data_IF_046270036074
#
_entry.id   IF_046270036074
#
_cell.length_a   1.000
_cell.length_b   1.000
_cell.length_c   1.000
_cell.angle_alpha   90.00
_cell.angle_beta   90.00
_cell.angle_gamma   90.00
#
_symmetry.space_group_name_H-M   'P 1'
#
loop_
_entity.id
_entity.type
_entity.pdbx_description
1 polymer ?
#
# COMPACT_ATOMS: atom_id res chain seq x y z
N UNK A 1 16.98 -13.18 -8.08
CA UNK A 1 18.04 -12.37 -9.19
C UNK A 1 18.39 -11.37 -7.95
N UNK A 2 18.13 -10.84 -7.17
CA UNK A 2 18.26 -9.69 -6.59
C UNK A 2 20.04 -9.80 -5.52
N UNK A 3 19.62 -11.08 -4.64
CA UNK A 3 20.65 -11.81 -4.13
C UNK A 3 21.74 -12.15 -5.18
N UNK A 4 21.84 -12.74 -6.16
CA UNK A 4 22.53 -12.93 -7.16
C UNK A 4 23.38 -11.57 -7.45
N UNK A 5 22.62 -10.46 -7.68
CA UNK A 5 23.45 -9.35 -8.46
C UNK A 5 23.83 -8.67 -7.08
N UNK A 6 24.04 -8.80 -6.04
CA UNK A 6 24.91 -8.49 -5.18
C UNK A 6 26.19 -9.61 -4.36
N UNK A 7 26.33 -10.48 -4.85
CA UNK A 7 26.76 -11.97 -4.37
C UNK A 7 28.48 -11.52 -4.49
N UNK A 8 29.32 -11.61 -3.90
CA UNK A 8 30.47 -11.36 -3.95
C UNK A 8 31.13 -12.95 -4.74
N UNK A 9 32.48 -12.31 -5.10
CA UNK A 9 32.94 -13.13 -6.44
C UNK A 9 33.46 -14.15 -5.14
N UNK A 10 33.05 -15.54 -5.96
CA UNK A 10 33.46 -16.91 -4.65
C UNK A 10 32.23 -17.76 -4.13
N UNK A 11 30.83 -16.85 -3.87
CA UNK A 11 30.23 -17.33 -3.16
C UNK A 11 29.17 -17.97 -3.98
N UNK A 12 28.40 -19.26 -3.49
CA UNK A 12 27.58 -19.83 -4.25
C UNK A 12 26.29 -19.12 -4.81
N UNK A 13 25.93 -19.14 -6.00
CA UNK A 13 24.08 -18.71 -6.51
C UNK A 13 23.24 -19.28 -5.47
N UNK A 14 22.95 -17.88 -4.82
CA UNK A 14 21.41 -18.52 -4.22
C UNK A 14 20.47 -18.58 -5.22
N UNK A 15 19.57 -20.48 -4.74
CA UNK A 15 19.07 -20.89 -5.76
C UNK A 15 17.68 -20.19 -4.76
N UNK A 16 16.63 -19.34 -6.46
CA UNK A 16 15.48 -19.34 -5.91
C UNK A 16 14.41 -20.74 -5.00
N UNK A 17 13.76 -19.84 -4.26
CA UNK A 17 12.83 -21.73 -2.94
C UNK A 17 11.95 -22.13 -4.33
N UNK A 18 11.21 -21.27 -5.51
CA UNK A 18 10.55 -21.79 -6.27
C UNK A 18 10.88 -21.46 -7.80
N UNK A 19 10.59 -21.67 -9.23
CA UNK A 19 10.93 -21.50 -10.26
C UNK A 19 8.93 -20.97 -10.68
N UNK A 20 9.73 -20.35 -11.92
CA UNK A 20 8.78 -19.91 -12.83
C UNK A 20 7.50 -21.28 -13.10
N UNK A 21 7.33 -21.94 -13.51
CA UNK A 21 7.46 -23.78 -13.62
C UNK A 21 6.35 -23.75 -12.87
N UNK A 22 6.76 -24.25 -10.95
CA UNK A 22 6.38 -24.31 -9.83
C UNK A 22 4.97 -23.21 -9.83
N UNK A 23 5.20 -21.78 -9.97
CA UNK A 23 3.94 -21.23 -9.71
C UNK A 23 2.90 -21.39 -10.93
N UNK A 24 3.36 -21.90 -12.24
CA UNK A 24 2.39 -22.28 -13.54
C UNK A 24 1.53 -23.30 -12.74
N UNK A 25 2.69 -24.53 -12.11
CA UNK A 25 1.77 -25.88 -11.68
C UNK A 25 0.62 -25.68 -10.30
N UNK A 26 1.11 -24.49 -9.38
CA UNK A 26 0.21 -24.28 -8.63
C UNK A 26 -0.94 -23.63 -9.13
N UNK A 27 -1.13 -22.83 -9.76
CA UNK A 27 -2.21 -22.12 -10.32
C UNK A 27 -3.02 -23.07 -11.24
N UNK A 28 -2.50 -24.11 -11.98
CA UNK A 28 -3.21 -24.85 -12.41
C UNK A 28 -4.28 -25.91 -11.50
N UNK A 29 -3.83 -26.00 -9.93
CA UNK A 29 -4.49 -26.68 -8.88
C UNK A 29 -5.33 -25.99 -8.51
N UNK A 30 -5.59 -24.23 -8.54
CA UNK A 30 -6.00 -22.96 -8.07
C UNK A 30 -8.15 -23.42 -8.23
N UNK A 31 -8.76 -23.94 -7.22
CA UNK A 31 -10.05 -23.90 -7.13
C UNK A 31 -11.01 -22.58 -6.62
N UNK A 32 -11.43 -21.98 -7.26
CA UNK A 32 -12.24 -20.98 -6.65
C UNK A 32 -13.52 -21.37 -5.98
N UNK A 33 -13.59 -20.60 -4.63
CA UNK A 33 -15.36 -20.91 -3.59
C UNK A 33 -15.54 -19.85 -4.05
N UNK A 34 -16.52 -19.65 -3.96
CA UNK A 34 -17.91 -18.79 -3.41
C UNK A 34 -17.95 -18.12 -1.83
N UNK A 35 -18.29 -16.58 -1.81
CA UNK A 35 -18.24 -16.33 -0.49
C UNK A 35 -19.54 -17.13 0.07
N UNK A 36 -19.84 -17.10 1.32
CA UNK A 36 -21.11 -17.51 1.32
C UNK A 36 -21.85 -19.37 1.42
N UNK A 37 -20.71 -19.39 0.47
CA UNK A 37 -21.02 -21.02 0.19
C UNK A 37 -20.63 -21.95 1.01
N UNK A 38 -21.30 -22.71 2.00
CA UNK A 38 -20.25 -23.76 2.71
C UNK A 38 -19.89 -25.24 1.32
N UNK A 39 -19.37 -25.66 1.68
CA UNK A 39 -18.41 -26.29 0.28
C UNK A 39 -17.77 -27.51 1.14
N UNK A 40 -18.03 -28.72 0.46
CA UNK A 40 -17.40 -30.03 1.10
C UNK A 40 -15.89 -29.98 0.09
N UNK A 41 -14.87 -30.33 0.67
CA UNK A 41 -13.73 -30.31 -0.25
C UNK A 41 -12.82 -31.48 0.20
N UNK A 42 -12.49 -31.92 1.14
CA UNK A 42 -12.39 -33.52 1.69
C UNK A 42 -13.58 -33.99 2.57
N UNK A 43 -13.81 -35.63 2.34
CA UNK A 43 -14.65 -36.30 3.52
C UNK A 43 -14.59 -36.23 4.92
N UNK A 44 -15.67 -35.50 5.27
CA UNK A 44 -16.19 -34.71 6.67
C UNK A 44 -15.32 -33.52 6.69
N UNK A 45 -14.63 -32.69 5.97
CA UNK A 45 -14.09 -31.52 5.90
C UNK A 45 -14.89 -30.67 4.86
N UNK A 46 -15.50 -29.89 5.84
CA UNK A 46 -16.59 -28.59 4.85
C UNK A 46 -15.80 -27.09 5.54
N UNK A 47 -15.77 -26.24 4.18
CA UNK A 47 -15.47 -24.49 4.39
C UNK A 47 -16.44 -23.59 3.59
N UNK A 48 -16.50 -22.62 4.60
CA UNK A 48 -17.01 -21.72 3.90
C UNK A 48 -16.40 -20.48 4.00
N UNK A 49 -16.41 -19.40 3.30
CA UNK A 49 -15.74 -17.79 3.10
C UNK A 49 -16.70 -16.71 3.43
N UNK A 50 -16.42 -16.22 4.18
CA UNK A 50 -17.11 -14.49 4.71
C UNK A 50 -15.65 -13.67 4.25
N UNK A 51 -16.76 -12.21 4.12
CA UNK A 51 -16.12 -11.14 3.78
C UNK A 51 -14.66 -10.71 5.01
N UNK A 52 -13.76 -10.58 4.50
CA UNK A 52 -12.56 -10.01 5.82
C UNK A 52 -12.66 -8.71 5.69
N UNK A 53 -12.94 -8.16 4.58
CA UNK A 53 -12.96 -6.56 4.59
C UNK A 53 -11.66 -5.98 4.44
N UNK A 54 -10.07 -6.52 4.04
CA UNK A 54 -9.29 -6.56 4.41
C UNK A 54 -8.52 -5.94 2.55
N UNK A 55 -8.48 -6.59 1.73
CA UNK A 55 -8.77 -6.78 -0.01
C UNK A 55 -9.65 -6.91 -0.52
N UNK A 56 -9.68 -6.61 -2.07
CA UNK A 56 -10.83 -7.41 -2.83
C UNK A 56 -10.20 -9.21 -2.69
N UNK A 57 -11.23 -9.86 -2.19
CA UNK A 57 -11.01 -11.08 -2.62
C UNK A 57 -10.70 -11.78 -1.07
N UNK A 58 -10.40 -11.00 -0.09
CA UNK A 58 -9.74 -11.52 1.33
C UNK A 58 -10.70 -12.04 1.73
N UNK A 59 -10.60 -13.06 2.75
CA UNK A 59 -12.01 -13.81 3.38
C UNK A 59 -11.52 -14.57 4.98
N UNK A 60 -12.09 -14.16 5.77
CA UNK A 60 -12.47 -15.29 6.92
C UNK A 60 -12.81 -16.87 6.45
N UNK A 61 -12.19 -17.82 7.00
CA UNK A 61 -12.46 -18.97 6.62
C UNK A 61 -12.68 -20.03 7.76
N UNK A 62 -14.03 -20.61 7.61
CA UNK A 62 -14.88 -21.31 8.45
C UNK A 62 -14.76 -22.96 8.12
N UNK A 63 -14.12 -23.66 8.92
CA UNK A 63 -14.00 -25.05 8.68
C UNK A 63 -14.65 -25.97 9.41
N UNK A 64 -15.31 -26.67 9.06
CA UNK A 64 -15.96 -27.75 9.53
C UNK A 64 -15.20 -29.01 9.68
N UNK A 65 -14.96 -29.91 10.88
CA UNK A 65 -13.87 -30.81 10.81
C UNK A 65 -14.64 -31.66 11.92
N UNK A 66 -14.76 -33.10 12.17
CA UNK A 66 -14.58 -33.84 13.71
C UNK A 66 -15.95 -33.03 14.34
N UNK A 67 -17.20 -32.82 13.73
CA UNK A 67 -18.39 -31.74 14.60
C UNK A 67 -17.95 -30.66 15.38
N UNK A 68 -16.51 -30.16 14.78
CA UNK A 68 -16.20 -28.80 15.60
C UNK A 68 -15.58 -27.99 14.44
N UNK A 69 -15.95 -26.43 15.07
CA UNK A 69 -15.97 -25.37 13.72
C UNK A 69 -14.58 -24.46 14.66
N UNK A 70 -13.66 -24.48 13.23
CA UNK A 70 -12.40 -23.78 13.67
C UNK A 70 -12.67 -22.81 12.79
N UNK A 71 -12.38 -21.45 13.35
CA UNK A 71 -11.93 -20.15 12.73
C UNK A 71 -10.80 -19.38 12.16
N UNK A 72 -10.30 -19.04 11.10
CA UNK A 72 -9.00 -18.20 10.71
C UNK A 72 -9.50 -16.86 10.13
N UNK A 73 -9.31 -16.25 10.94
CA UNK A 73 -9.48 -14.81 10.23
C UNK A 73 -8.58 -14.22 8.87
N UNK A 74 -8.01 -14.95 8.91
CA UNK A 74 -6.92 -14.42 7.72
C UNK A 74 -6.51 -12.68 8.45
N UNK A 75 -6.18 -11.93 7.42
CA UNK A 75 -6.17 -10.40 7.94
C UNK A 75 -7.34 -9.64 7.67
N UNK A 76 -8.18 -9.06 8.57
CA UNK A 76 -9.35 -8.64 9.00
C UNK A 76 -8.90 -6.95 8.13
N UNK A 77 -10.10 -6.43 7.35
CA UNK A 77 -9.95 -4.97 7.30
C UNK A 77 -11.06 -3.87 8.88
N UNK A 78 -10.92 -2.58 8.84
CA UNK A 78 -11.65 -1.79 9.04
C UNK A 78 -12.88 -2.06 9.06
N UNK A 79 -13.87 -1.84 9.93
CA UNK A 79 -15.47 -1.57 9.26
C UNK A 79 -15.39 -0.13 8.12
N UNK A 80 -16.25 -0.32 7.42
CA UNK A 80 -16.48 0.97 6.89
C UNK A 80 -15.27 1.51 5.42
N UNK A 81 -14.27 0.03 5.15
CA UNK A 81 -13.54 0.75 4.33
C UNK A 81 -13.92 1.08 3.10
N UNK A 82 -13.85 2.26 2.33
CA UNK A 82 -14.34 2.28 0.75
C UNK A 82 -13.72 1.16 0.08
N UNK A 83 -14.52 0.72 -0.79
CA UNK A 83 -14.87 -0.36 -2.15
C UNK A 83 -15.57 -1.23 -1.18
N UNK A 84 -14.71 -1.91 0.07
CA UNK A 84 -15.00 -3.07 0.31
C UNK A 84 -16.13 -3.32 1.57
N UNK A 85 -16.67 -4.89 1.38
CA UNK A 85 -17.54 -5.26 2.25
C UNK A 85 -16.88 -4.98 3.98
N UNK A 86 -17.76 -4.60 4.94
CA UNK A 86 -16.93 -4.99 6.19
C UNK A 86 -17.12 -6.37 6.91
N UNK A 87 -15.74 -6.65 7.45
CA UNK A 87 -15.64 -8.25 8.21
C UNK A 87 -17.12 -8.39 8.64
N UNK A 88 -17.22 -9.62 7.86
CA UNK A 88 -18.30 -10.38 8.47
C UNK A 88 -18.53 -11.32 10.05
N UNK A 89 -19.31 -11.26 10.55
CA UNK A 89 -19.35 -11.60 11.86
C UNK A 89 -19.60 -12.72 12.39
N UNK A 90 -18.82 -13.45 12.73
CA UNK A 90 -19.01 -14.84 13.04
C UNK A 90 -19.22 -15.20 14.36
N UNK A 91 -20.36 -15.75 14.73
CA UNK A 91 -20.95 -15.96 15.80
C UNK A 91 -20.57 -17.06 16.92
N UNK A 92 -19.94 -18.14 16.17
CA UNK A 92 -19.60 -19.07 16.74
C UNK A 92 -18.37 -19.78 16.18
N UNK A 93 -17.35 -20.26 17.43
CA UNK A 93 -16.22 -20.93 16.67
C UNK A 93 -16.07 -22.13 18.10
N UNK A 94 -15.19 -23.19 17.55
CA UNK A 94 -14.62 -23.72 18.73
C UNK A 94 -13.44 -23.30 18.85
N UNK A 95 -12.72 -23.18 17.85
CA UNK A 95 -11.30 -22.45 17.91
C UNK A 95 -11.01 -21.23 16.77
N UNK A 96 -10.95 -20.21 17.36
CA UNK A 96 -10.25 -18.77 16.84
C UNK A 96 -9.13 -18.56 16.48
N UNK A 97 -8.34 -18.64 15.36
CA UNK A 97 -6.92 -18.05 14.83
C UNK A 97 -7.28 -16.55 14.29
N UNK A 98 -6.68 -15.69 15.48
CA UNK A 98 -6.68 -14.29 15.02
C UNK A 98 -5.74 -13.49 14.51
N UNK A 99 -5.65 -12.97 13.37
CA UNK A 99 -4.13 -11.83 13.60
C UNK A 99 -4.65 -11.00 14.44
N UNK A 100 -3.29 -10.50 15.11
CA UNK A 100 -3.29 -9.08 16.17
C UNK A 100 -2.28 -7.65 15.56
N UNK A 101 -2.35 -7.76 14.36
CA UNK A 101 -1.24 -6.75 13.50
C UNK A 101 -1.76 -5.06 14.26
N UNK A 102 -2.36 -4.91 14.80
CA UNK A 102 -3.70 -3.46 15.01
C UNK A 102 -3.91 -4.10 16.97
N UNK A 103 -3.45 -4.97 17.81
CA UNK A 103 -4.05 -5.36 18.53
C UNK A 103 -3.53 -4.62 19.90
N UNK A 104 -2.96 -3.54 19.73
CA UNK A 104 -2.22 -2.70 20.83
C UNK A 104 -2.77 -1.58 20.58
N UNK A 105 -3.23 -0.95 19.57
CA UNK A 105 -3.96 -0.01 19.15
C UNK A 105 -5.36 0.42 18.44
N UNK A 106 -5.82 1.13 18.33
CA UNK A 106 -7.30 1.71 18.04
C UNK A 106 -6.37 2.37 16.57
N UNK A 107 -7.38 2.52 15.60
CA UNK A 107 -6.88 2.94 14.17
C UNK A 107 -7.84 4.47 14.63
N UNK A 108 -6.91 5.54 13.96
CA UNK A 108 -7.42 6.91 13.95
C UNK A 108 -8.64 7.17 13.06
N UNK A 109 -9.41 7.77 13.52
CA UNK A 109 -11.00 8.14 12.68
C UNK A 109 -10.44 8.60 11.22
N UNK A 110 -11.31 8.01 10.48
CA UNK A 110 -11.29 8.35 8.85
C UNK A 110 -11.78 9.12 8.46
N UNK A 111 -12.42 10.25 8.52
CA UNK A 111 -12.81 11.07 8.53
C UNK A 111 -11.32 12.68 8.61
N UNK A 112 -11.17 12.18 9.89
CA UNK A 112 -9.86 12.76 10.09
C UNK A 112 -8.26 12.80 9.27
N UNK A 113 -8.48 11.72 8.94
CA UNK A 113 -7.23 10.84 7.96
C UNK A 113 -7.26 11.38 6.98
N UNK A 114 -8.42 11.36 6.57
CA UNK A 114 -8.95 12.08 4.98
C UNK A 114 -9.03 13.64 4.44
N UNK A 115 -8.72 14.50 6.17
CA UNK A 115 -8.98 15.82 5.84
C UNK A 115 -7.66 15.55 6.18
N UNK A 116 -6.71 14.80 6.64
CA UNK A 116 -5.32 15.44 6.93
C UNK A 116 -4.35 15.40 5.33
N UNK A 117 -5.15 14.05 4.47
CA UNK A 117 -4.77 13.80 3.51
C UNK A 117 -5.13 15.19 2.95
N UNK A 118 -6.08 15.77 2.35
CA UNK A 118 -6.46 16.72 1.63
C UNK A 118 -5.37 18.13 2.14
N UNK A 119 -4.95 18.35 3.29
CA UNK A 119 -4.27 19.51 4.08
C UNK A 119 -2.93 19.38 3.49
N UNK A 120 -2.48 17.96 3.26
CA UNK A 120 -0.78 17.45 2.75
C UNK A 120 -1.14 17.61 1.65
N UNK A 121 -1.55 17.25 0.59
CA UNK A 121 -1.93 18.08 -0.82
C UNK A 121 -1.30 19.63 -0.61
N UNK A 122 -2.41 20.06 -0.22
CA UNK A 122 -2.42 21.49 0.17
C UNK A 122 -0.93 22.61 0.26
N UNK A 123 -0.34 21.71 1.02
CA UNK A 123 0.69 22.37 2.14
C UNK A 123 2.01 21.74 0.91
N UNK A 124 2.09 20.57 0.40
CA UNK A 124 2.95 19.79 -0.51
C UNK A 124 2.60 21.60 -1.71
N UNK A 125 1.18 21.43 -2.17
CA UNK A 125 1.20 22.63 -3.37
C UNK A 125 1.80 23.83 -3.20
N UNK A 126 2.28 24.80 -1.96
CA UNK A 126 2.10 25.75 -1.43
C UNK A 126 3.52 26.05 -1.23
N UNK A 127 4.43 24.63 -1.03
CA UNK A 127 5.80 24.16 -1.15
C UNK A 127 6.55 24.02 -2.01
N UNK A 128 5.94 24.01 -2.83
CA UNK A 128 6.15 23.78 -4.58
C UNK A 128 6.85 22.30 -4.73
N UNK A 129 6.37 21.47 -3.81
CA UNK A 129 6.51 20.01 -3.46
C UNK A 129 6.31 19.26 -4.35
N UNK A 130 6.80 17.49 -4.12
CA UNK A 130 6.08 16.60 -4.57
C UNK A 130 5.61 16.12 -3.49
N UNK A 131 4.65 15.02 -3.35
CA UNK A 131 3.91 13.93 -2.46
C UNK A 131 3.91 12.50 -2.91
N UNK A 132 5.51 11.88 -2.54
CA UNK A 132 5.72 10.05 -2.40
C UNK A 132 4.61 9.63 -1.58
N UNK A 133 3.99 8.49 -2.08
CA UNK A 133 2.93 7.51 -1.30
C UNK A 133 3.41 6.20 -1.43
N UNK A 134 4.37 5.50 -0.70
CA UNK A 134 4.72 4.43 -0.50
C UNK A 134 3.19 3.13 -0.36
N UNK A 135 2.92 2.74 -1.29
CA UNK A 135 1.58 1.92 -1.37
C UNK A 135 1.97 0.64 -1.96
N UNK A 136 1.24 -0.40 -1.23
CA UNK A 136 0.94 -1.86 -1.61
C UNK A 136 0.31 -2.06 -3.17
N UNK A 137 0.63 -2.97 -3.87
CA UNK A 137 -0.39 -3.16 -5.02
C UNK A 137 -1.38 -3.48 -5.17
N UNK A 138 -1.92 -3.97 -4.21
CA UNK A 138 -3.27 -4.58 -3.77
C UNK A 138 -3.80 -3.85 -2.39
N UNK A 139 -5.31 -3.44 -2.94
CA UNK A 139 -5.91 -2.57 -1.67
C UNK A 139 -5.43 -1.34 -1.87
N UNK A 140 -4.06 -0.63 -1.11
CA UNK A 140 -4.45 0.14 -0.65
C UNK A 140 -3.82 1.37 -2.07
N UNK A 141 -3.75 0.85 -2.96
CA UNK A 141 -3.38 2.06 -4.30
C UNK A 141 -4.80 1.70 -4.68
N UNK A 142 -5.57 1.11 -4.83
CA UNK A 142 -7.21 1.17 -4.99
C UNK A 142 -8.15 2.06 -3.80
N UNK A 143 -8.13 2.15 -2.91
CA UNK A 143 -8.15 2.99 -2.07
C UNK A 143 -8.17 4.41 -2.55
N UNK A 144 -6.83 4.85 -2.49
CA UNK A 144 -6.10 6.10 -3.00
C UNK A 144 -7.24 6.27 -3.83
N UNK A 145 -6.90 5.66 -4.99
CA UNK A 145 -7.41 6.71 -6.69
C UNK A 145 -8.76 6.55 -5.95
N UNK A 146 -9.51 5.74 -5.22
CA UNK A 146 -10.99 6.07 -5.06
C UNK A 146 -11.00 6.94 -4.55
N UNK A 147 -10.54 7.44 -3.82
CA UNK A 147 -10.09 8.90 -2.43
C UNK A 147 -9.78 10.12 -3.60
N UNK A 148 -8.95 9.83 -4.04
CA UNK A 148 -8.66 10.83 -5.19
C UNK A 148 -9.83 11.32 -6.49
N UNK A 149 -10.66 10.19 -6.68
CA UNK A 149 -11.72 10.83 -7.15
C UNK A 149 -12.79 11.36 -6.58
N UNK A 150 -13.12 11.01 -5.12
CA UNK A 150 -13.95 11.70 -4.49
C UNK A 150 -13.56 13.08 -4.19
N UNK A 151 -12.27 13.13 -3.84
CA UNK A 151 -12.06 14.74 -3.55
C UNK A 151 -11.20 15.24 -4.25
N UNK A 152 -12.06 14.59 -5.79
CA UNK A 152 -10.82 15.66 -7.19
C UNK A 152 -11.16 16.92 -6.49
N UNK A 153 -12.20 17.65 -6.34
CA UNK A 153 -12.44 18.90 -6.34
C UNK A 153 -12.00 19.78 -5.17
N UNK A 154 -12.08 19.20 -4.01
CA UNK A 154 -11.64 19.91 -2.76
C UNK A 154 -10.49 19.54 -2.16
N UNK A 155 -10.01 18.61 -3.07
CA UNK A 155 -8.15 18.64 -2.70
C UNK A 155 -7.41 19.31 -3.93
N UNK A 156 -8.21 20.01 -4.97
CA UNK A 156 -7.65 20.85 -6.32
C UNK A 156 -7.17 19.92 -7.14
N UNK A 157 -7.16 18.42 -7.18
CA UNK A 157 -6.40 17.70 -7.72
C UNK A 157 -6.05 17.88 -9.67
N UNK A 158 -6.78 18.51 -10.11
CA UNK A 158 -6.57 18.73 -11.59
C UNK A 158 -5.24 19.46 -11.57
N UNK A 159 -4.86 20.21 -10.58
CA UNK A 159 -3.13 20.61 -10.79
C UNK A 159 -2.21 20.12 -10.36
N UNK A 160 -2.61 18.67 -10.56
CA UNK A 160 -1.60 17.63 -10.11
C UNK A 160 -1.27 16.66 -11.05
N UNK A 161 0.03 16.12 -11.16
CA UNK A 161 0.58 15.25 -11.69
C UNK A 161 0.44 14.00 -11.16
N UNK A 162 -0.81 13.05 -11.46
CA UNK A 162 -1.02 11.46 -10.69
C UNK A 162 0.26 10.49 -11.58
N UNK A 163 1.37 9.86 -10.67
CA UNK A 163 1.59 8.52 -11.03
C UNK A 163 1.04 7.77 -10.53
N UNK A 164 1.23 6.42 -11.18
CA UNK A 164 1.00 4.87 -10.80
C UNK A 164 2.33 4.68 -11.29
N UNK A 165 3.29 4.75 -10.21
CA UNK A 165 4.58 4.12 -10.84
C UNK A 165 4.75 2.84 -9.78
N UNK A 166 3.52 1.53 -10.74
CA UNK A 166 3.57 0.25 -10.24
C UNK A 166 2.85 -0.38 -11.23
N UNK A 167 3.62 -1.46 -12.18
CA UNK A 167 3.14 -1.96 -13.02
C UNK A 167 1.97 -3.15 -12.77
N UNK A 168 2.53 -3.66 -11.66
CA UNK A 168 1.62 -4.82 -10.41
C UNK A 168 0.35 -3.93 -10.07
N UNK A 169 0.79 -2.99 -9.42
CA UNK A 169 -0.66 -2.00 -9.00
C UNK A 169 -1.37 -1.81 -10.21
N UNK A 170 -1.42 -1.11 -11.81
CA UNK A 170 -2.01 -1.11 -12.74
C UNK A 170 -3.04 -2.37 -12.78
N UNK A 171 -2.25 -3.06 -13.14
CA UNK A 171 -2.63 -4.49 -13.12
C UNK A 171 -3.83 -4.61 -12.30
N UNK A 172 -3.59 -4.88 -11.13
CA UNK A 172 -4.77 -4.89 -9.81
C UNK A 172 -6.07 -4.15 -9.97
N UNK A 173 -5.65 -2.94 -10.31
CA UNK A 173 -6.70 -1.65 -10.69
C UNK A 173 -8.12 -2.22 -11.58
N UNK A 174 -6.87 -2.61 -12.93
CA UNK A 174 -7.54 -3.24 -13.70
C UNK A 174 -8.58 -5.05 -13.43
N UNK A 175 -8.05 -5.51 -12.25
CA UNK A 175 -8.80 -6.79 -11.74
C UNK A 175 -9.79 -5.77 -10.66
N UNK A 176 -9.39 -5.34 -9.72
CA UNK A 176 -11.11 -4.02 -9.07
C UNK A 176 -12.24 -3.94 -10.33
N UNK A 177 -11.99 -3.21 -11.35
CA UNK A 177 -12.84 -2.83 -12.65
C UNK A 177 -13.81 -4.27 -12.83
N UNK A 178 -12.87 -5.35 -13.29
CA UNK A 178 -13.60 -6.86 -13.25
C UNK A 178 -14.39 -7.15 -12.44
N UNK A 179 -13.87 -7.28 -11.22
CA UNK A 179 -14.67 -7.26 -9.93
C UNK A 179 -15.94 -6.41 -9.21
N UNK A 180 -15.70 -4.95 -9.79
CA UNK A 180 -16.87 -4.06 -9.11
C UNK A 180 -18.04 -4.88 -8.34
N UNK A 181 -18.89 -5.92 -9.06
CA UNK A 181 -20.26 -6.63 -7.80
C UNK A 181 -19.46 -6.97 -6.69
N UNK A 182 -18.01 -6.88 -6.25
CA UNK A 182 -17.69 -7.21 -4.78
C UNK A 182 -17.47 -6.51 -4.03
N UNK A 183 -18.13 -5.17 -4.62
CA UNK A 183 -17.23 -3.85 -4.00
C UNK A 183 -18.83 -3.54 -2.58
N UNK A 184 -18.71 -2.65 -2.19
CA UNK A 184 -19.60 -2.23 -0.89
C UNK A 184 -21.07 -1.68 -1.87
N UNK A 185 -21.82 -1.40 -1.26
CA UNK A 185 -23.22 -0.73 -1.56
C UNK A 185 -22.62 1.21 -2.15
N UNK A 186 -21.94 1.83 -1.44
CA UNK A 186 -21.58 3.00 -1.68
C UNK A 186 -21.02 3.27 -2.89
N UNK A 187 -19.51 2.55 -2.64
CA UNK A 187 -18.71 2.17 -4.09
C UNK A 187 -19.55 2.02 -5.61
N UNK A 188 -20.09 0.68 -5.49
CA UNK A 188 -21.10 0.24 -6.80
C UNK A 188 -22.51 0.95 -7.30
N UNK A 189 -22.50 2.22 -6.33
CA UNK A 189 -23.66 3.56 -6.50
C UNK A 189 -22.20 4.24 -7.37
N UNK A 190 -21.24 4.78 -6.90
CA UNK A 190 -20.63 5.60 -7.28
C UNK A 190 -19.64 5.52 -8.75
N UNK A 191 -19.45 3.68 -8.87
CA UNK A 191 -19.08 3.14 -10.52
C UNK A 191 -20.45 2.82 -11.04
N UNK A 192 -21.77 2.92 -11.07
CA UNK A 192 -23.06 3.29 -11.85
C UNK A 192 -22.89 4.87 -12.30
N UNK A 193 -22.37 5.43 -11.54
CA UNK A 193 -22.50 6.88 -11.87
C UNK A 193 -21.31 7.24 -12.63
N UNK A 194 -19.90 6.41 -12.77
CA UNK A 194 -19.15 7.17 -13.26
C UNK A 194 -18.32 5.35 -14.10
N UNK A 195 -17.91 5.44 -15.42
CA UNK A 195 -17.38 4.51 -16.21
C UNK A 195 -16.09 3.76 -15.30
N UNK A 196 -15.53 4.54 -14.61
CA UNK A 196 -14.38 3.80 -13.94
C UNK A 196 -13.61 5.03 -12.97
N UNK A 197 -14.20 4.64 -11.70
CA UNK A 197 -13.89 5.95 -10.67
C UNK A 197 -12.28 5.81 -10.22
N UNK A 198 -11.48 4.83 -10.72
CA UNK A 198 -10.24 4.68 -10.59
C UNK A 198 -9.37 5.55 -12.15
N UNK A 199 -9.95 6.13 -12.91
CA UNK A 199 -9.63 6.35 -13.92
C UNK A 199 -9.55 7.91 -13.58
N UNK A 200 -8.96 8.74 -13.11
CA UNK A 200 -8.48 9.97 -12.75
C UNK A 200 -7.71 10.66 -14.29
N UNK A 201 -8.79 11.79 -14.69
CA UNK A 201 -7.98 12.42 -15.95
C UNK A 201 -6.67 12.75 -16.19
N UNK A 202 -5.80 13.05 -14.43
CA UNK A 202 -4.30 13.08 -14.84
C UNK A 202 -3.29 12.37 -14.12
N UNK A 203 -3.98 10.48 -14.24
CA UNK A 203 -3.28 9.82 -13.91
C UNK A 203 -2.35 9.39 -15.07
N UNK A 204 -0.98 9.00 -15.03
CA UNK A 204 -0.05 8.74 -15.55
C UNK A 204 0.45 6.86 -15.09
N UNK A 205 0.48 6.54 -15.89
CA UNK A 205 0.65 4.62 -15.47
C UNK A 205 2.53 4.72 -15.82
N UNK A 206 2.80 4.44 -15.37
CA UNK A 206 4.48 4.40 -15.68
C UNK A 206 4.63 2.80 -15.66
N UNK A 207 4.78 2.22 -17.00
CA UNK A 207 4.71 1.09 -17.64
C UNK A 207 6.37 0.47 -17.42
N UNK A 208 7.33 1.09 -17.91
CA UNK A 208 8.84 1.20 -18.42
C UNK A 208 9.33 1.85 -16.91
N UNK A 209 10.74 1.27 -16.90
CA UNK A 209 11.99 1.75 -16.60
C UNK A 209 12.18 3.32 -16.62
N UNK A 210 12.29 3.59 -17.93
CA UNK A 210 12.12 4.56 -18.88
C UNK A 210 11.74 5.61 -18.20
N UNK A 211 9.70 5.65 -18.15
CA UNK A 211 8.91 5.99 -17.66
C UNK A 211 9.04 6.77 -16.33
N UNK A 212 9.10 5.36 -15.89
CA UNK A 212 9.59 5.91 -14.11
C UNK A 212 11.15 6.60 -13.59
N UNK A 213 12.12 6.64 -14.42
CA UNK A 213 12.99 7.50 -14.17
C UNK A 213 12.56 8.82 -14.79
N UNK A 214 12.20 9.10 -15.93
CA UNK A 214 11.27 10.41 -16.18
C UNK A 214 10.87 11.58 -14.55
N UNK A 215 10.13 10.33 -13.89
CA UNK A 215 8.92 10.61 -12.63
C UNK A 215 9.96 11.93 -12.31
N UNK A 216 11.50 11.38 -11.70
CA UNK A 216 12.47 11.82 -11.14
C UNK A 216 12.98 12.97 -11.08
N UNK A 217 12.65 13.47 -12.79
CA UNK A 217 13.11 14.55 -13.13
C UNK A 217 12.36 16.12 -12.95
N UNK A 218 11.11 15.10 -12.21
CA UNK A 218 9.84 16.67 -12.30
C UNK A 218 10.36 17.12 -10.33
N UNK A 219 10.81 18.65 -10.62
CA UNK A 219 10.93 19.11 -9.51
C UNK A 219 9.75 19.16 -8.63
N UNK A 220 8.47 19.63 -9.15
CA UNK A 220 7.15 20.21 -8.05
C UNK A 220 5.83 19.50 -9.09
N UNK A 221 4.47 19.62 -8.04
CA UNK A 221 3.71 19.41 -8.42
C UNK A 221 3.11 17.90 -8.61
N UNK A 222 3.43 16.77 -8.93
CA UNK A 222 3.71 15.44 -8.92
C UNK A 222 3.08 14.76 -7.57
N UNK A 223 2.17 13.69 -7.57
CA UNK A 223 1.73 12.93 -6.69
C UNK A 223 2.14 11.54 -7.53
N UNK A 224 3.23 10.87 -6.49
CA UNK A 224 3.70 9.56 -7.21
C UNK A 224 3.53 8.54 -5.84
N UNK A 225 2.52 7.30 -6.61
CA UNK A 225 1.89 6.19 -5.77
C UNK A 225 3.06 4.77 -6.10
N UNK A 226 4.11 4.78 -5.34
CA UNK A 226 4.53 3.58 -6.03
C UNK A 226 4.95 2.62 -4.65
N UNK A 227 4.88 0.81 -5.03
CA UNK A 227 5.39 0.25 -4.37
C UNK A 227 6.95 0.02 -3.99
N UNK A 228 6.94 -0.33 -2.76
CA UNK A 228 6.45 -1.11 -1.97
C UNK A 228 6.02 -0.50 -0.59
N UNK A 229 4.73 -0.53 -0.23
CA UNK A 229 4.28 -0.20 0.71
C UNK A 229 4.92 0.32 2.23
N UNK A 230 6.11 -0.50 2.71
CA UNK A 230 7.06 -0.38 3.69
C UNK A 230 8.05 -0.03 3.26
N UNK A 231 8.32 1.08 1.88
CA UNK A 231 9.43 1.50 1.29
C UNK A 231 11.06 0.10 1.01
N UNK A 232 10.75 -1.20 1.69
CA UNK A 232 11.97 -1.76 1.58
C UNK A 232 12.08 -2.98 -0.07
N UNK A 233 11.80 -1.98 -1.11
CA UNK A 233 11.68 -2.75 -2.25
C UNK A 233 11.16 -1.87 -3.22
N UNK A 234 11.26 -2.09 -4.41
CA UNK A 234 10.37 -1.72 -5.65
C UNK A 234 10.70 -0.35 -5.53
N UNK A 235 10.01 0.34 -6.89
CA UNK A 235 10.39 1.61 -7.90
C UNK A 235 10.32 3.04 -6.90
N UNK A 236 9.58 2.56 -5.22
CA UNK A 236 9.44 3.94 -4.44
C UNK A 236 10.76 4.07 -3.61
N UNK A 237 12.08 3.41 -4.04
CA UNK A 237 12.85 3.62 -3.10
C UNK A 237 14.07 4.69 -4.06
N UNK A 238 13.25 4.11 -5.49
CA UNK A 238 14.24 5.22 -6.28
C UNK A 238 13.78 7.12 -6.64
N UNK A 239 12.53 6.91 -6.06
CA UNK A 239 11.88 7.98 -5.85
C UNK A 239 12.10 8.65 -4.51
N UNK A 240 12.42 7.84 -3.30
CA UNK A 240 12.67 8.70 -1.86
C UNK A 240 14.63 9.21 -2.42
N UNK A 241 14.93 8.25 -3.02
CA UNK A 241 16.34 8.55 -3.47
C UNK A 241 16.62 9.88 -3.79
N UNK A 242 15.77 10.48 -4.67
CA UNK A 242 16.02 11.43 -5.23
C UNK A 242 14.99 12.69 -4.27
N UNK A 243 14.08 12.42 -3.63
CA UNK A 243 13.29 13.44 -2.90
C UNK A 243 13.38 13.55 -1.63
N UNK A 244 14.30 12.57 -0.61
CA UNK A 244 14.59 12.63 0.77
C UNK A 244 15.08 14.20 0.74
N UNK A 245 16.18 14.60 0.00
CA UNK A 245 16.80 15.11 0.16
C UNK A 245 16.32 16.81 -0.24
N UNK A 246 15.58 16.64 -0.52
CA UNK A 246 14.70 18.15 -1.03
C UNK A 246 14.05 18.51 0.19
N UNK A 247 13.92 19.66 0.96
CA UNK A 247 12.76 20.29 2.20
C UNK A 247 11.35 20.33 1.32
N UNK A 248 10.75 20.42 0.14
CA UNK A 248 9.21 20.62 -0.22
C UNK A 248 9.03 19.19 -0.69
N UNK A 249 9.88 17.73 -0.68
CA UNK A 249 9.11 16.90 -0.36
C UNK A 249 8.42 16.40 0.31
N UNK A 250 7.09 15.67 -0.05
CA UNK A 250 6.21 15.27 1.62
C UNK A 250 5.89 13.61 1.29
N UNK A 251 6.34 13.31 2.19
CA UNK A 251 6.30 11.19 2.04
C UNK A 251 5.33 10.95 2.87
N UNK A 252 4.01 10.31 2.36
CA UNK A 252 3.24 9.87 3.34
C UNK A 252 2.90 8.55 3.20
N UNK A 253 2.81 8.13 4.67
CA UNK A 253 2.63 6.78 5.04
C UNK A 253 1.38 5.86 5.32
N UNK A 254 0.39 5.42 4.25
CA UNK A 254 -0.56 4.84 3.92
C UNK A 254 -0.93 3.41 5.03
N UNK A 255 0.07 3.66 5.31
CA UNK A 255 -0.20 1.78 6.18
C UNK A 255 0.99 2.12 6.81
N UNK A 256 0.66 0.71 7.80
CA UNK A 256 1.58 -0.12 8.38
C UNK A 256 2.79 0.17 8.29
N UNK A 257 3.98 0.64 8.78
CA UNK A 257 5.87 0.41 8.62
C UNK A 257 5.76 -0.37 10.06
N UNK A 258 6.52 -2.08 9.79
CA UNK A 258 7.35 -2.92 10.46
C UNK A 258 8.33 -2.85 11.17
N UNK A 259 8.71 -3.09 12.17
CA UNK A 259 9.83 -3.04 12.64
C UNK A 259 10.95 -3.56 11.55
N UNK A 260 12.48 -2.56 11.59
CA UNK A 260 13.42 -3.01 10.74
C UNK A 260 12.79 -2.87 9.64
N UNK A 261 12.07 -1.95 9.01
CA UNK A 261 11.76 -1.67 7.07
C UNK A 261 12.41 -0.31 6.98
N UNK A 262 12.25 0.30 5.93
CA UNK A 262 13.11 1.73 5.62
C UNK A 262 11.97 2.70 6.11
N UNK A 263 10.20 2.11 5.66
CA UNK A 263 9.26 3.22 6.05
C UNK A 263 9.11 3.16 7.62
N UNK A 264 9.26 2.46 8.41
CA UNK A 264 9.55 2.39 9.76
C UNK A 264 10.53 3.66 10.15
N UNK A 265 11.53 2.83 10.04
CA UNK A 265 12.71 4.01 9.93
C UNK A 265 12.66 5.50 9.74
N UNK A 266 11.88 5.79 8.27
CA UNK A 266 11.71 7.14 8.22
C UNK A 266 10.53 7.54 9.01
N UNK A 267 9.77 6.91 9.09
CA UNK A 267 8.69 7.36 10.33
C UNK A 267 9.33 7.64 11.92
N UNK A 268 9.83 7.03 12.05
CA UNK A 268 10.70 7.42 13.67
C UNK A 268 11.47 8.63 13.56
N UNK A 269 11.86 8.75 12.41
CA UNK A 269 12.75 10.21 12.13
C UNK A 269 14.08 9.90 12.79
N UNK A 270 14.61 8.48 11.42
CA UNK A 270 16.28 7.99 11.54
C UNK A 270 16.97 9.31 10.54
N UNK A 271 17.58 10.27 10.70
CA UNK A 271 17.82 11.63 10.05
C UNK A 271 19.66 11.17 9.12
N UNK A 272 19.24 9.67 9.58
CA UNK A 272 20.14 9.05 8.44
C UNK A 272 19.79 8.12 7.98
N UNK A 273 19.19 8.00 6.79
CA UNK A 273 18.71 6.51 6.37
C UNK A 273 19.31 6.00 5.19
N UNK A 274 20.01 4.96 4.87
CA UNK A 274 20.49 4.17 4.19
C UNK A 274 20.00 3.59 3.51
N UNK A 275 19.60 3.97 2.37
CA UNK A 275 19.01 3.05 0.79
C UNK A 275 20.18 2.88 0.11
N UNK A 276 20.42 1.60 -0.07
CA UNK A 276 21.21 1.25 -1.12
C UNK A 276 22.62 1.59 -1.22
N UNK A 277 23.36 1.60 -0.21
CA UNK A 277 24.71 2.32 0.11
C UNK A 277 24.85 3.42 -0.08
N UNK A 278 24.05 4.55 0.05
CA UNK A 278 24.51 5.77 0.31
C UNK A 278 23.31 5.87 1.48
N UNK A 279 24.39 6.54 2.78
CA UNK A 279 23.57 7.51 4.11
C UNK A 279 22.91 9.23 3.22
N UNK A 280 21.75 9.30 3.08
CA UNK A 280 20.90 10.10 3.03
C UNK A 280 20.57 10.91 4.12
N UNK A 281 20.68 12.30 4.33
CA UNK A 281 20.07 12.88 4.95
C UNK A 281 18.89 13.30 5.01
N UNK A 282 17.84 13.42 6.06
CA UNK A 282 16.29 13.09 5.64
C UNK A 282 16.22 14.79 5.87
N UNK A 283 15.58 15.83 4.79
CA UNK A 283 14.91 17.13 4.82
C UNK A 283 13.37 16.97 4.61
N UNK A 284 12.47 16.19 3.75
CA UNK A 284 11.39 16.14 3.75
C UNK A 284 10.63 15.76 4.89
N UNK A 285 9.54 16.32 4.50
CA UNK A 285 8.32 16.21 5.84
C UNK A 285 7.64 14.59 5.48
N UNK A 286 7.55 14.24 6.84
CA UNK A 286 6.96 12.52 6.66
C UNK A 286 5.90 12.50 7.42
N UNK A 287 4.90 12.24 6.80
CA UNK A 287 3.33 11.75 7.27
C UNK A 287 2.71 10.90 7.53
N UNK A 288 2.14 10.33 8.33
CA UNK A 288 1.49 9.31 8.41
C UNK A 288 0.25 9.43 9.10
N UNK A 289 -0.76 9.62 7.82
CA UNK A 289 -2.12 9.44 8.34
C UNK A 289 -2.78 8.28 9.01
N UNK A 290 -3.12 8.55 10.50
CA UNK A 290 -3.76 7.59 10.58
C UNK A 290 -3.07 6.65 12.29
N UNK A 291 -1.91 7.48 11.98
CA UNK A 291 -0.79 6.75 12.77
C UNK A 291 -0.16 8.17 13.78
N UNK A 292 -1.16 8.72 14.45
CA UNK A 292 -0.72 9.72 15.19
C UNK A 292 0.80 10.88 14.55
N UNK A 293 0.54 12.05 14.71
CA UNK A 293 1.19 12.53 13.98
C UNK A 293 2.66 12.95 14.50
N UNK A 294 3.27 11.88 13.98
CA UNK A 294 5.10 12.67 14.01
C UNK A 294 5.35 13.45 12.88
N UNK A 295 4.68 15.09 13.47
CA UNK A 295 5.34 15.95 12.86
C UNK A 295 6.62 16.20 13.28
N UNK A 296 7.66 15.61 12.55
CA UNK A 296 9.03 16.28 12.38
C UNK A 296 9.37 16.82 11.66
N UNK A 297 8.84 18.07 11.87
CA UNK A 297 9.11 19.46 11.35
C UNK A 297 10.67 19.79 11.89
N UNK A 298 11.70 19.21 11.08
CA UNK A 298 13.03 19.84 11.64
C UNK A 298 12.56 21.56 11.34
N UNK A 299 11.91 22.00 12.56
CA UNK A 299 11.93 23.80 12.64
C UNK A 299 13.37 24.00 13.12
N UNK A 300 14.44 23.41 13.10
CA UNK A 300 15.91 23.47 13.28
C UNK A 300 17.26 23.38 13.08
N UNK A 301 18.03 24.25 12.36
CA UNK A 301 19.15 24.42 11.68
C UNK A 301 19.85 23.02 11.82
N UNK A 302 19.59 22.51 11.27
CA UNK A 302 20.60 21.80 10.73
C UNK A 302 22.11 21.90 10.07
N UNK A 303 22.99 22.83 10.21
CA UNK A 303 24.03 22.86 10.13
C UNK A 303 24.31 21.96 8.64
N UNK A 304 25.00 22.51 7.69
CA UNK A 304 25.27 21.85 6.82
C UNK A 304 26.57 21.16 7.43
N UNK A 305 26.88 19.57 7.12
CA UNK A 305 27.71 18.85 7.96
C UNK A 305 29.31 19.88 7.76
N UNK A 306 30.13 19.99 8.26
CA UNK A 306 31.57 20.74 8.12
C UNK A 306 32.17 19.55 7.05
N UNK A 307 32.65 20.33 5.76
CA UNK A 307 33.02 19.82 4.67
C UNK A 307 34.48 19.25 5.00
N UNK A 308 34.89 17.67 4.77
CA UNK A 308 35.98 16.81 4.88
C UNK A 308 37.13 18.00 4.15
N UNK A 309 37.87 18.56 5.14
CA UNK A 309 38.74 18.89 4.53
C UNK A 309 40.24 18.29 4.79
N UNK A 310 40.88 18.00 4.07
CA UNK A 310 42.17 17.38 3.78
C UNK A 310 42.29 16.25 3.19
#
# INVERSE_FOLDING_TARGET
>A
ERANRYRRRGEPKAQPLFSAEDVHATLRQVQPLAYHQRTAILPGVDIALRDAGHILGSAIVELWADGRKLVFSGDLGPKGTPILRDPAVVKQADLLLMESTYGDRNHRDRPDTIRELGEIFEHAWRDRGNVLIPAFAVGRTQELLYWFARHWETWKLARWRVFLDSPMAAKVVAVYGRHHGLFDEDARRVWAQSPNPFRLPNLHVAETTQQSMAINQIENGASIIAGSGMANGGRIQHHLRYNLGRRNAHIVFVGYQAEGTLGRRLVDGDGKCVSMKHSLAIASGIITPGMGLYYNGVMGGVDPCPGRGG
#
